data_IF_398371440991
#
_entry.id   IF_398371440991
#
_cell.length_a   1.000
_cell.length_b   1.000
_cell.length_c   1.000
_cell.angle_alpha   90.00
_cell.angle_beta   90.00
_cell.angle_gamma   90.00
#
_symmetry.space_group_name_H-M   'P 1'
#
loop_
_entity.id
_entity.type
_entity.pdbx_description
1 polymer ?
#
# COMPACT_ATOMS: atom_id res chain seq x y z
N UNK A 1 15.47 -5.76 -18.13
CA UNK A 1 15.50 -5.23 -16.69
C UNK A 1 14.72 -4.05 -15.94
N UNK A 2 13.99 -4.37 -15.15
CA UNK A 2 12.99 -3.15 -14.10
C UNK A 2 13.88 -3.65 -12.77
N UNK A 3 14.54 -2.17 -12.33
CA UNK A 3 15.38 -2.23 -10.99
C UNK A 3 14.90 -0.62 -10.56
N UNK A 4 14.60 -0.59 -8.99
CA UNK A 4 14.63 0.50 -8.50
C UNK A 4 14.89 0.83 -7.27
N UNK A 5 15.26 2.01 -6.71
CA UNK A 5 16.05 2.77 -5.52
C UNK A 5 14.12 3.05 -4.90
N UNK A 6 14.53 2.31 -3.74
CA UNK A 6 13.56 3.22 -2.91
C UNK A 6 13.46 4.30 -2.11
N UNK A 7 14.76 5.26 -1.74
CA UNK A 7 14.86 6.65 -1.87
C UNK A 7 14.31 6.87 -2.80
N UNK A 8 14.84 6.94 -4.20
CA UNK A 8 14.51 7.56 -5.02
C UNK A 8 12.65 7.48 -5.63
N UNK A 9 12.21 6.57 -5.49
CA UNK A 9 10.72 6.41 -5.26
C UNK A 9 10.14 7.13 -3.92
N UNK A 10 10.40 7.39 -3.29
CA UNK A 10 10.21 8.31 -2.31
C UNK A 10 10.19 9.50 -2.51
N UNK A 11 11.35 9.72 -3.27
CA UNK A 11 11.40 11.64 -3.96
C UNK A 11 10.33 11.46 -4.73
N UNK A 12 10.15 10.82 -6.03
CA UNK A 12 9.15 10.73 -7.20
C UNK A 12 7.64 10.66 -6.21
N UNK A 13 7.64 10.15 -5.20
CA UNK A 13 6.18 10.10 -4.46
C UNK A 13 5.95 11.55 -4.20
N UNK A 14 6.84 12.18 -3.57
CA UNK A 14 6.66 13.59 -3.02
C UNK A 14 6.42 14.85 -3.95
N UNK A 15 7.04 14.35 -5.07
CA UNK A 15 6.42 15.02 -6.16
C UNK A 15 5.00 14.96 -6.82
N UNK A 16 4.73 14.11 -6.75
CA UNK A 16 3.41 13.09 -7.55
C UNK A 16 2.43 14.51 -7.21
N UNK A 17 2.16 14.44 -6.07
CA UNK A 17 0.77 14.81 -5.60
C UNK A 17 -0.10 13.50 -5.36
N UNK A 18 -0.13 12.77 -5.30
CA UNK A 18 -0.56 11.16 -5.05
C UNK A 18 -0.43 10.31 -3.85
N UNK A 19 -1.58 9.92 -3.60
CA UNK A 19 -1.42 9.20 -2.42
C UNK A 19 -0.66 8.10 -2.50
N UNK A 20 -1.05 7.30 -3.95
CA UNK A 20 -0.29 6.36 -4.29
C UNK A 20 0.19 6.47 -5.73
N UNK A 21 1.37 6.04 -5.47
CA UNK A 21 2.43 6.09 -7.30
C UNK A 21 2.85 4.26 -7.34
N UNK A 22 2.23 4.32 -8.67
CA UNK A 22 2.35 2.81 -9.40
C UNK A 22 3.65 3.00 -10.20
N UNK A 23 4.26 2.43 -9.89
CA UNK A 23 5.96 2.47 -10.30
C UNK A 23 6.35 1.29 -11.75
N UNK A 24 5.36 0.34 -11.56
CA UNK A 24 5.58 -1.45 -12.26
C UNK A 24 4.42 -1.51 -12.01
N UNK A 25 4.21 -2.25 -13.84
CA UNK A 25 2.88 -2.54 -14.36
C UNK A 25 3.32 -3.79 -15.18
N UNK A 26 3.08 -4.99 -15.23
CA UNK A 26 3.24 -5.70 -16.10
C UNK A 26 1.81 -6.73 -15.98
N UNK A 27 1.30 -7.58 -16.54
CA UNK A 27 -0.08 -8.50 -16.37
C UNK A 27 -0.23 -9.02 -14.94
N UNK A 28 0.79 -9.92 -14.71
CA UNK A 28 0.66 -10.78 -13.43
C UNK A 28 1.07 -10.26 -11.90
N UNK A 29 1.47 -8.73 -12.38
CA UNK A 29 1.89 -8.19 -10.92
C UNK A 29 1.76 -6.52 -11.41
N UNK A 30 1.78 -5.63 -10.22
CA UNK A 30 2.00 -4.53 -9.97
C UNK A 30 2.36 -3.97 -8.69
N UNK A 31 3.03 -2.22 -8.79
CA UNK A 31 3.68 -2.33 -7.39
C UNK A 31 3.68 -0.99 -7.40
N UNK A 32 3.31 -0.19 -6.07
CA UNK A 32 3.19 0.87 -5.60
C UNK A 32 3.75 1.13 -4.29
N UNK A 33 3.92 2.60 -4.42
CA UNK A 33 3.84 3.28 -3.12
C UNK A 33 3.12 4.00 -2.93
N UNK A 34 2.35 3.71 -1.14
CA UNK A 34 0.95 4.82 -0.82
C UNK A 34 1.86 5.25 0.99
N UNK A 35 1.63 6.55 0.61
CA UNK A 35 2.30 7.29 1.70
C UNK A 35 0.77 7.79 2.23
N UNK A 36 0.49 7.45 3.75
CA UNK A 36 -1.16 7.96 4.59
C UNK A 36 0.16 9.19 5.88
N UNK A 37 -0.61 10.32 5.67
CA UNK A 37 -0.19 11.66 6.63
C UNK A 37 -0.56 11.22 8.15
N UNK A 38 0.37 11.28 9.13
CA UNK A 38 -0.33 11.04 10.48
C UNK A 38 -1.47 11.84 10.70
N UNK A 39 -2.86 11.00 11.03
CA UNK A 39 -3.93 11.56 11.37
C UNK A 39 -4.99 11.63 9.97
N UNK A 40 -4.19 11.22 8.84
CA UNK A 40 -5.04 10.54 7.77
C UNK A 40 -6.18 9.70 7.84
N UNK A 41 -6.64 10.06 6.39
CA UNK A 41 -7.56 9.03 6.39
C UNK A 41 -7.24 7.73 5.11
N UNK A 42 -7.95 6.86 5.28
CA UNK A 42 -7.55 5.59 4.19
C UNK A 42 -8.67 5.22 3.94
N UNK A 43 -9.20 5.64 2.37
CA UNK A 43 -10.66 5.82 1.86
C UNK A 43 -10.55 4.60 0.60
N UNK A 44 -9.37 3.71 1.04
CA UNK A 44 -9.42 2.46 0.12
C UNK A 44 -10.86 1.90 0.08
N UNK A 45 -11.52 1.54 -1.33
CA UNK A 45 -12.59 0.32 -1.38
C UNK A 45 -11.93 -0.63 -1.87
N UNK A 46 -12.27 -2.38 -1.47
CA UNK A 46 -11.87 -3.14 -1.63
C UNK A 46 -11.60 -3.17 -3.53
N UNK A 47 -10.50 -4.13 -3.73
CA UNK A 47 -9.55 -4.17 -4.98
C UNK A 47 -10.36 -5.93 -5.20
N UNK A 48 -9.64 -5.96 -6.57
CA UNK A 48 -10.30 -7.17 -7.31
C UNK A 48 -9.08 -8.46 -7.48
N UNK A 49 -8.23 -7.45 -7.12
CA UNK A 49 -6.78 -8.57 -6.97
C UNK A 49 -5.98 -8.83 -5.72
N UNK A 50 -5.08 -9.81 -5.37
CA UNK A 50 -4.58 -9.91 -4.21
C UNK A 50 -3.79 -9.10 -3.71
N UNK A 51 -3.50 -8.71 -2.56
CA UNK A 51 -2.69 -7.52 -1.96
C UNK A 51 -2.18 -7.80 -1.20
N UNK A 52 -0.85 -7.82 -1.28
CA UNK A 52 0.73 -7.35 -0.07
C UNK A 52 0.84 -6.17 -0.10
N UNK A 53 0.88 -5.27 1.07
CA UNK A 53 1.45 -4.76 1.66
C UNK A 53 3.09 -5.01 2.32
N UNK A 54 3.85 -3.88 2.53
CA UNK A 54 5.42 -4.04 3.05
C UNK A 54 5.48 -2.84 3.84
N UNK A 55 5.16 -2.49 5.04
CA UNK A 55 5.87 -1.03 6.11
C UNK A 55 7.23 -0.66 5.92
N UNK A 56 7.26 0.49 5.32
CA UNK A 56 8.63 0.86 5.30
C UNK A 56 8.81 1.86 6.36
N UNK A 57 8.16 2.53 6.22
CA UNK A 57 8.27 3.69 7.61
C UNK A 57 7.13 3.69 8.61
N UNK A 58 6.86 4.14 9.43
CA UNK A 58 5.86 4.68 10.16
C UNK A 58 5.29 3.79 11.18
N UNK A 59 3.95 4.01 11.67
CA UNK A 59 3.25 3.24 12.67
C UNK A 59 1.77 3.68 12.30
N UNK A 60 0.75 2.47 12.39
CA UNK A 60 -0.66 2.96 12.45
C UNK A 60 -0.76 1.32 13.04
N UNK A 61 -2.32 1.29 12.95
CA UNK A 61 -3.29 -0.23 12.65
C UNK A 61 -3.86 -0.18 11.49
N UNK A 62 -3.93 -1.83 10.69
CA UNK A 62 -5.03 -1.83 9.47
C UNK A 62 -5.86 -2.72 10.03
N UNK A 63 -7.04 -3.01 9.50
CA UNK A 63 -8.03 -3.43 9.65
C UNK A 63 -8.57 -4.14 8.55
N UNK A 64 -8.64 -6.06 8.48
CA UNK A 64 -8.98 -6.67 7.46
C UNK A 64 -9.96 -7.60 7.70
N UNK A 65 -11.26 -7.15 6.85
CA UNK A 65 -12.63 -7.89 7.35
C UNK A 65 -12.91 -7.84 8.90
N UNK A 66 -12.85 -8.22 9.89
CA UNK A 66 -13.36 -8.08 11.31
C UNK A 66 -12.15 -8.03 12.14
N UNK A 67 -10.77 -8.08 11.96
CA UNK A 67 -9.44 -8.25 12.56
C UNK A 67 -8.82 -6.85 12.35
N UNK A 68 -8.27 -6.72 13.44
CA UNK A 68 -7.15 -5.56 13.47
C UNK A 68 -6.38 -5.42 14.45
N UNK A 69 -4.91 -5.22 13.79
CA UNK A 69 -3.47 -5.19 14.37
C UNK A 69 -3.14 -4.14 14.21
N UNK A 70 -1.68 -3.73 15.07
CA UNK A 70 -1.05 -2.30 14.54
C UNK A 70 0.14 -3.08 13.88
N UNK A 71 0.62 -2.15 13.10
CA UNK A 71 1.80 -2.48 12.01
C UNK A 71 2.80 -0.97 12.33
N UNK A 72 3.80 -1.57 12.02
CA UNK A 72 5.20 -0.92 12.31
C UNK A 72 6.25 -1.16 10.47
N UNK A 73 7.21 -0.64 11.09
CA UNK A 73 8.14 -1.08 9.89
C UNK A 73 8.44 -2.29 10.08
N UNK A 74 8.56 -3.29 8.78
CA UNK A 74 8.87 -4.22 8.61
C UNK A 74 7.28 -5.29 8.44
N UNK A 75 6.33 -4.74 8.93
CA UNK A 75 5.20 -5.57 9.04
C UNK A 75 5.01 -6.13 7.22
N UNK A 76 4.26 -7.34 7.54
CA UNK A 76 3.57 -7.73 6.09
C UNK A 76 2.50 -8.11 6.47
N UNK A 77 1.43 -7.86 5.45
CA UNK A 77 0.04 -7.82 5.50
C UNK A 77 -0.41 -8.25 4.34
N UNK A 78 -0.81 -9.84 4.30
CA UNK A 78 -1.42 -9.97 3.04
C UNK A 78 -3.66 -9.87 2.74
N UNK A 79 -3.93 -9.05 1.95
CA UNK A 79 -5.38 -9.34 1.60
C UNK A 79 -5.51 -10.08 0.31
N UNK A 80 -6.65 -10.74 0.94
CA UNK A 80 -7.03 -11.03 -0.05
C UNK A 80 -8.29 -10.38 -0.91
N UNK A 81 -8.39 -10.78 -2.39
CA UNK A 81 -8.90 -10.04 -3.17
C UNK A 81 -10.35 -10.16 -2.77
N UNK A 82 -11.00 -8.66 -2.91
CA UNK A 82 -12.91 -8.28 -2.75
C UNK A 82 -12.42 -8.22 -1.10
N UNK A 83 -11.53 -7.70 -0.20
CA UNK A 83 -11.70 -8.31 1.19
C UNK A 83 -11.77 -6.86 1.25
N UNK A 84 -12.73 -6.07 2.57
CA UNK A 84 -12.89 -4.53 2.64
C UNK A 84 -11.49 -4.82 3.74
N UNK A 85 -10.96 -3.31 3.86
CA UNK A 85 -9.57 -3.57 4.75
C UNK A 85 -9.29 -1.57 4.43
N UNK A 86 -8.50 -0.93 5.45
CA UNK A 86 -8.12 -0.21 5.18
C UNK A 86 -7.16 0.15 6.84
N UNK A 87 -6.13 1.04 6.69
CA UNK A 87 -5.29 1.76 7.76
C UNK A 87 -6.16 2.64 8.41
N UNK A 88 -5.77 2.62 9.30
CA UNK A 88 -6.32 3.66 10.56
C UNK A 88 -5.62 3.89 11.88
N UNK A 89 -5.84 5.31 12.36
CA UNK A 89 -4.85 5.07 13.99
C UNK A 89 -3.53 5.55 13.37
N UNK A 90 -3.12 6.39 12.17
CA UNK A 90 -1.96 6.65 11.16
C UNK A 90 -1.58 7.39 12.82
N UNK A 91 -0.50 7.27 13.46
CA UNK A 91 0.25 7.99 14.56
C UNK A 91 1.36 8.47 13.52
N UNK A 92 1.75 7.67 13.51
CA UNK A 92 3.42 8.73 12.04
C UNK A 92 2.97 8.34 10.75
N UNK A 93 3.65 9.14 9.66
CA UNK A 93 3.53 9.19 8.09
C UNK A 93 3.77 7.92 8.08
N UNK A 94 2.79 7.21 7.06
CA UNK A 94 2.94 5.53 7.07
C UNK A 94 3.35 5.64 5.72
N UNK A 95 4.26 4.90 5.32
CA UNK A 95 5.12 4.67 3.82
C UNK A 95 4.21 3.32 3.42
N UNK A 96 4.07 2.78 2.51
CA UNK A 96 3.78 0.87 2.46
C UNK A 96 4.13 0.70 1.19
N UNK A 97 5.16 -0.07 0.41
CA UNK A 97 4.94 -0.90 -0.48
C UNK A 97 3.83 -1.51 -0.45
N UNK A 98 3.28 -1.59 -1.92
CA UNK A 98 2.36 -2.30 -2.46
C UNK A 98 2.33 -3.08 -3.17
N UNK A 99 2.01 -4.47 -3.26
CA UNK A 99 2.15 -5.28 -4.35
C UNK A 99 0.96 -5.97 -4.73
N UNK A 100 0.40 -5.87 -6.21
CA UNK A 100 -1.12 -6.61 -6.26
C UNK A 100 -1.20 -7.84 -7.48
N UNK A 101 -1.49 -8.78 -7.19
CA UNK A 101 -1.33 -9.66 -8.36
C UNK A 101 -2.80 -10.57 -8.14
N UNK A 102 -3.37 -10.30 -9.95
CA UNK A 102 -2.41 -9.55 -10.99
C UNK A 102 -2.56 -7.89 -10.93
N UNK A 103 -1.86 -7.36 -11.58
CA UNK A 103 -1.73 -6.35 -12.01
C UNK A 103 -2.98 -5.25 -11.12
N UNK A 104 -2.73 -4.31 -10.36
CA UNK A 104 -4.66 -3.48 -9.82
C UNK A 104 -5.56 -3.02 -11.32
N UNK A 105 -6.54 -3.16 -10.69
CA UNK A 105 -7.31 -3.31 -12.00
C UNK A 105 -7.99 -4.31 -12.81
N UNK A 106 -6.92 -5.77 -13.10
CA UNK A 106 -7.07 -6.15 -14.16
C UNK A 106 -7.84 -6.96 -14.18
N UNK A 107 -8.64 -7.34 -13.04
CA UNK A 107 -9.91 -8.22 -13.00
C UNK A 107 -11.29 -7.12 -12.96
N UNK A 108 -10.70 -5.60 -13.14
CA UNK A 108 -12.32 -4.63 -12.78
C UNK A 108 -12.99 -4.42 -14.15
#
# INVERSE_FOLDING_TARGET
>A
MHAYELAQLISQHKDSNKLYLEFLKVPDLSMGLYVLPAGGVDAQSPHTEDEVYYVVSGRARIKVADKDRAVQVGSIVYVAKNVEHRFHSIEEELTVLVFFAPAEYSNK
#
